data_IF_080101971547
#
_entry.id   IF_080101971547
#
_cell.length_a   1.000
_cell.length_b   1.000
_cell.length_c   1.000
_cell.angle_alpha   90.00
_cell.angle_beta   90.00
_cell.angle_gamma   90.00
#
_symmetry.space_group_name_H-M   'P 1'
#
loop_
_entity.id
_entity.type
_entity.pdbx_description
1 polymer ?
#
# COMPACT_ATOMS: atom_id res chain seq x y z
N UNK A 1 19.65 0.49 11.94
CA UNK A 1 17.98 0.40 11.73
C UNK A 1 17.19 2.00 11.09
N UNK A 2 16.77 2.02 10.03
CA UNK A 2 16.20 2.75 9.15
C UNK A 2 14.46 2.86 9.33
N UNK A 3 13.74 3.65 9.50
CA UNK A 3 12.39 3.95 10.23
C UNK A 3 11.73 5.09 9.24
N UNK A 4 10.24 4.31 8.91
CA UNK A 4 9.48 5.33 7.82
C UNK A 4 8.17 4.82 8.02
N UNK A 5 7.59 6.20 7.82
CA UNK A 5 6.02 6.09 8.32
C UNK A 5 4.67 5.97 7.04
N UNK A 6 3.93 5.54 6.89
CA UNK A 6 3.25 5.26 5.88
C UNK A 6 1.59 5.61 6.54
N UNK A 7 0.66 5.92 5.96
CA UNK A 7 -0.69 6.14 5.78
C UNK A 7 -1.32 5.45 4.63
N UNK A 8 -2.27 4.31 5.44
CA UNK A 8 -2.38 2.79 5.00
C UNK A 8 -4.27 2.97 5.09
N UNK A 9 -4.70 3.30 3.62
CA UNK A 9 -6.36 2.27 4.02
C UNK A 9 -6.40 1.04 3.81
N UNK A 10 -7.05 0.58 5.18
CA UNK A 10 -7.83 -0.86 5.40
C UNK A 10 -9.11 -1.06 4.89
N UNK A 11 -9.18 -1.57 3.88
CA UNK A 11 -10.80 -1.88 3.17
C UNK A 11 -11.28 -3.24 3.94
N UNK A 12 -12.29 -3.27 4.43
CA UNK A 12 -13.32 -4.38 4.84
C UNK A 12 -12.52 -5.65 5.12
N UNK A 13 -13.26 -6.16 6.32
CA UNK A 13 -12.35 -7.68 6.61
C UNK A 13 -12.79 -8.72 5.46
N UNK A 14 -14.15 -8.72 4.87
CA UNK A 14 -14.23 -9.67 4.13
C UNK A 14 -13.37 -9.18 3.03
N UNK A 15 -12.80 -8.97 2.62
CA UNK A 15 -12.47 -8.07 1.28
C UNK A 15 -10.75 -8.60 1.81
N UNK A 16 -10.66 -8.13 2.50
CA UNK A 16 -9.27 -8.54 3.08
C UNK A 16 -8.86 -9.88 3.16
N UNK A 17 -9.63 -10.68 3.65
CA UNK A 17 -9.33 -12.42 4.02
C UNK A 17 -8.99 -13.06 2.61
N UNK A 18 -9.84 -12.59 1.63
CA UNK A 18 -10.14 -13.05 0.50
C UNK A 18 -8.64 -12.33 -0.45
N UNK A 19 -8.33 -11.55 -0.14
CA UNK A 19 -7.11 -11.11 -0.75
C UNK A 19 -6.01 -11.75 -0.21
N UNK A 20 -5.98 -11.76 1.18
CA UNK A 20 -4.74 -12.91 1.86
C UNK A 20 -4.84 -14.18 1.48
N UNK A 21 -6.22 -14.75 1.49
CA UNK A 21 -5.94 -15.65 0.84
C UNK A 21 -5.35 -16.40 -0.75
N UNK A 22 -5.85 -15.09 -1.58
CA UNK A 22 -5.26 -14.86 -2.97
C UNK A 22 -3.54 -14.70 -2.41
N UNK A 23 -3.64 -13.77 -1.94
CA UNK A 23 -2.06 -13.68 -1.64
C UNK A 23 -1.00 -15.18 -1.42
N UNK A 24 -1.60 -15.57 -0.24
CA UNK A 24 -1.02 -17.08 0.20
C UNK A 24 -0.77 -18.01 -0.96
N UNK A 25 -1.71 -18.35 -1.78
CA UNK A 25 -1.98 -19.22 -2.66
C UNK A 25 -0.85 -19.01 -3.89
N UNK A 26 -0.97 -17.60 -4.03
CA UNK A 26 0.28 -17.25 -5.18
C UNK A 26 1.63 -17.32 -4.71
N UNK A 27 1.95 -16.36 -3.87
CA UNK A 27 2.68 -16.37 -2.93
C UNK A 27 3.60 -17.90 -3.00
N UNK A 28 2.90 -18.82 -2.30
CA UNK A 28 2.90 -20.19 -1.79
C UNK A 28 3.56 -20.78 -3.32
N UNK A 29 2.96 -20.87 -4.67
CA UNK A 29 2.98 -21.44 -5.74
C UNK A 29 4.75 -20.85 -6.53
N UNK A 30 5.10 -19.63 -6.19
CA UNK A 30 6.45 -18.99 -6.67
C UNK A 30 7.43 -19.18 -5.85
N UNK A 31 6.96 -19.46 -4.33
CA UNK A 31 7.96 -19.23 -3.30
C UNK A 31 8.73 -18.29 -2.57
N UNK A 32 7.71 -16.99 -3.23
CA UNK A 32 7.83 -15.82 -2.36
C UNK A 32 7.74 -15.17 -1.30
N UNK A 33 8.16 -16.19 -0.51
CA UNK A 33 7.58 -15.80 0.68
C UNK A 33 7.83 -14.28 1.75
N UNK A 34 8.92 -13.49 1.17
CA UNK A 34 9.66 -12.35 1.51
C UNK A 34 8.09 -11.21 1.16
N UNK A 35 7.15 -11.55 -0.07
CA UNK A 35 6.12 -10.85 -0.32
C UNK A 35 5.10 -11.02 0.67
N UNK A 36 5.19 -12.15 1.38
CA UNK A 36 3.93 -12.07 2.54
C UNK A 36 4.15 -11.22 3.79
N UNK A 37 5.30 -10.83 4.19
CA UNK A 37 5.64 -10.19 5.11
C UNK A 37 5.32 -9.14 5.49
N UNK A 38 4.20 -8.48 4.13
CA UNK A 38 4.09 -7.32 3.98
C UNK A 38 2.45 -6.78 4.29
N UNK A 39 2.19 -5.90 5.01
CA UNK A 39 0.90 -5.93 5.63
C UNK A 39 -0.39 -5.69 3.88
N UNK A 40 -1.35 -6.80 3.68
CA UNK A 40 -1.89 -5.93 2.46
C UNK A 40 -3.03 -5.02 2.76
N UNK A 41 -2.73 -3.81 2.33
CA UNK A 41 -3.17 -2.71 2.66
C UNK A 41 -3.25 -2.10 1.38
N UNK A 42 -4.05 -1.00 1.47
CA UNK A 42 -4.15 0.19 0.34
C UNK A 42 -3.21 1.62 0.76
N UNK A 43 -1.44 1.42 0.63
CA UNK A 43 -1.20 3.31 0.57
C UNK A 43 -1.04 3.96 0.30
N UNK A 44 -1.94 5.16 1.04
CA UNK A 44 -2.31 6.11 1.09
C UNK A 44 -1.09 7.40 0.60
N UNK A 45 -0.62 7.33 1.52
CA UNK A 45 1.06 7.82 1.59
C UNK A 45 1.86 6.81 1.99
N UNK A 46 3.18 6.28 1.16
CA UNK A 46 4.26 4.95 1.63
C UNK A 46 5.29 5.66 2.27
N UNK A 47 5.98 5.08 2.90
CA UNK A 47 7.49 5.19 3.49
C UNK A 47 7.80 6.95 3.57
N UNK A 48 7.65 7.44 3.90
CA UNK A 48 7.89 8.80 4.50
C UNK A 48 8.58 9.27 5.18
N UNK A 49 9.89 9.58 5.56
CA UNK A 49 10.59 10.26 6.78
C UNK A 49 9.61 11.15 7.82
N UNK A 50 9.92 10.67 9.02
CA UNK A 50 9.17 11.73 10.14
C UNK A 50 9.93 11.89 11.48
N UNK A 51 10.43 12.91 12.09
CA UNK A 51 10.73 13.26 13.49
C UNK A 51 9.81 11.87 13.98
N UNK A 52 10.69 11.55 15.26
CA UNK A 52 9.96 10.79 16.55
C UNK A 52 9.38 12.13 17.14
N UNK A 53 10.00 13.16 17.50
CA UNK A 53 9.34 14.04 18.14
C UNK A 53 7.79 14.81 17.33
N UNK A 54 7.19 14.76 16.28
CA UNK A 54 6.65 15.23 15.05
C UNK A 54 4.93 13.93 15.38
N UNK A 55 5.67 12.63 15.80
CA UNK A 55 4.88 11.36 14.76
C UNK A 55 3.74 11.49 16.23
N UNK A 56 3.18 12.40 17.23
CA UNK A 56 2.02 12.28 17.93
C UNK A 56 1.09 13.39 17.23
N UNK A 57 1.91 14.66 16.95
CA UNK A 57 1.14 15.57 15.87
C UNK A 57 0.74 14.79 14.32
N UNK A 58 0.95 14.07 13.80
CA UNK A 58 1.04 13.31 12.58
C UNK A 58 -0.33 12.21 13.15
N UNK A 59 0.03 11.38 14.09
CA UNK A 59 -1.34 10.75 14.64
C UNK A 59 -2.54 11.72 14.54
N UNK A 60 -2.34 12.76 15.49
CA UNK A 60 -3.43 13.51 15.30
C UNK A 60 -3.68 13.96 14.16
N UNK A 61 -3.15 14.41 12.99
CA UNK A 61 -3.63 15.18 11.85
C UNK A 61 -4.50 14.12 11.44
N UNK A 62 -3.59 12.48 11.18
CA UNK A 62 -4.62 11.60 10.50
C UNK A 62 -5.84 11.17 10.90
N UNK A 63 -6.05 11.40 12.52
CA UNK A 63 -7.35 11.08 13.20
C UNK A 63 -8.38 12.12 12.64
N UNK A 64 -7.95 13.47 12.53
CA UNK A 64 -8.67 14.79 11.85
C UNK A 64 -9.04 14.02 10.44
N UNK A 65 -8.02 13.53 9.28
CA UNK A 65 -8.51 13.49 8.15
C UNK A 65 -9.38 12.35 8.08
N UNK A 66 -9.31 11.23 8.91
CA UNK A 66 -10.41 10.60 9.08
C UNK A 66 -11.69 10.59 9.50
N UNK A 67 -11.62 11.68 10.43
CA UNK A 67 -13.43 12.41 10.99
C UNK A 67 -13.86 12.52 9.72
N UNK A 68 -12.94 13.58 8.82
CA UNK A 68 -13.32 14.76 7.73
C UNK A 68 -14.04 13.65 6.62
N UNK A 69 -12.76 12.48 6.45
CA UNK A 69 -13.86 11.71 4.90
C UNK A 69 -14.75 11.00 5.13
N UNK A 70 -15.04 10.34 6.75
CA UNK A 70 -15.91 9.77 7.32
C UNK A 70 -17.36 10.27 7.79
N UNK A 71 -17.03 12.28 7.55
CA UNK A 71 -18.49 12.63 7.61
C UNK A 71 -18.79 13.27 6.08
N UNK A 72 -18.01 13.03 5.12
CA UNK A 72 -18.16 13.42 3.88
C UNK A 72 -18.51 11.88 3.42
N UNK A 73 -18.17 11.06 3.14
CA UNK A 73 -18.50 9.61 3.00
C UNK A 73 -17.89 8.20 3.41
N UNK A 74 -18.60 8.43 4.41
CA UNK A 74 -18.89 7.30 5.64
C UNK A 74 -18.56 5.74 4.62
N UNK A 75 -17.35 4.57 5.13
CA UNK A 75 -17.07 3.74 4.28
C UNK A 75 -17.08 3.56 2.94
N UNK A 76 -16.54 4.53 1.91
CA UNK A 76 -16.94 4.72 0.53
C UNK A 76 -16.29 3.64 0.12
N UNK A 77 -17.13 3.17 -1.27
CA UNK A 77 -16.71 1.96 -1.95
C UNK A 77 -15.60 2.58 -2.97
N UNK A 78 -14.51 1.53 -3.44
CA UNK A 78 -13.78 1.51 -4.58
C UNK A 78 -13.92 0.11 -5.52
N UNK A 79 -13.71 0.60 -6.81
CA UNK A 79 -13.82 -0.11 -7.54
C UNK A 79 -12.92 -1.02 -8.04
N UNK A 80 -12.28 -2.68 -7.25
CA UNK A 80 -11.44 -3.16 -7.73
C UNK A 80 -11.38 -4.27 -9.03
N UNK A 81 -10.59 -3.43 -10.00
CA UNK A 81 -10.33 -4.09 -11.34
C UNK A 81 -10.12 -5.46 -11.83
N UNK A 82 -9.50 -6.20 -10.49
CA UNK A 82 -9.22 -7.10 -10.46
C UNK A 82 -7.25 -7.15 -10.19
N UNK A 83 -6.75 -8.31 -10.54
CA UNK A 83 -5.25 -8.53 -10.55
C UNK A 83 -4.62 -7.97 -11.90
N UNK A 84 -3.22 -7.23 -11.59
CA UNK A 84 -2.94 -6.68 -12.55
C UNK A 84 -1.40 -6.86 -11.68
N UNK A 85 -0.14 -6.57 -13.04
CA UNK A 85 1.27 -6.37 -13.03
C UNK A 85 1.83 -5.18 -13.04
N UNK A 86 3.12 -4.72 -12.96
CA UNK A 86 3.39 -3.23 -13.25
C UNK A 86 4.46 -2.78 -12.51
N UNK A 87 5.62 -2.11 -12.94
CA UNK A 87 7.12 -1.81 -12.17
C UNK A 87 6.09 -0.36 -11.42
N UNK A 88 6.26 -0.60 -10.14
CA UNK A 88 6.33 1.00 -9.32
C UNK A 88 7.10 2.17 -9.96
N UNK A 89 6.53 2.56 -10.31
CA UNK A 89 7.21 4.00 -10.94
C UNK A 89 8.71 4.56 -10.58
N UNK A 90 8.73 4.26 -9.11
CA UNK A 90 10.14 4.45 -8.11
C UNK A 90 11.00 3.55 -8.14
N UNK A 91 11.18 2.63 -9.29
CA UNK A 91 12.25 2.24 -9.31
C UNK A 91 12.94 2.84 -11.16
N UNK A 92 14.08 3.69 -11.32
CA UNK A 92 14.80 3.61 -12.73
C UNK A 92 16.32 2.72 -12.35
N UNK A 93 15.72 1.07 -11.92
CA UNK A 93 16.41 0.00 -11.95
C UNK A 93 16.53 -0.49 -13.37
N UNK A 94 17.85 -0.62 -14.05
CA UNK A 94 17.66 -1.27 -15.69
C UNK A 94 17.30 -2.39 -15.62
N UNK A 95 17.39 -3.36 -14.88
CA UNK A 95 17.23 -5.01 -14.72
C UNK A 95 15.96 -5.65 -13.98
N UNK A 96 15.15 -4.64 -13.94
CA UNK A 96 13.53 -5.57 -13.29
C UNK A 96 13.28 -5.65 -12.40
N UNK A 97 13.83 -5.10 -11.23
CA UNK A 97 14.04 -5.58 -10.19
C UNK A 97 12.81 -5.19 -8.95
N UNK A 98 11.87 -4.42 -9.45
CA UNK A 98 10.35 -3.92 -8.97
C UNK A 98 9.16 -4.23 -9.59
N UNK A 99 8.98 -5.32 -10.07
CA UNK A 99 7.93 -6.05 -10.63
C UNK A 99 6.76 -6.61 -9.08
N UNK A 100 5.60 -5.65 -9.20
CA UNK A 100 4.59 -6.11 -8.25
C UNK A 100 3.55 -6.79 -8.76
N UNK A 101 2.80 -7.35 -8.26
CA UNK A 101 1.49 -8.54 -8.44
C UNK A 101 0.32 -7.64 -7.32
N UNK A 102 -0.86 -7.20 -8.14
CA UNK A 102 -1.66 -6.10 -7.15
C UNK A 102 -2.98 -6.46 -7.70
N UNK A 103 -3.96 -6.40 -6.61
CA UNK A 103 -5.41 -5.49 -7.16
C UNK A 103 -5.25 -4.06 -6.93
N UNK A 104 -5.97 -4.07 -8.50
CA UNK A 104 -5.84 -2.90 -9.16
C UNK A 104 -7.04 -2.17 -8.82
N UNK A 105 -7.05 -0.49 -8.25
CA UNK A 105 -8.37 -0.01 -7.85
C UNK A 105 -8.25 1.46 -8.55
N UNK A 106 -7.50 1.28 -9.70
CA UNK A 106 -7.15 2.52 -10.70
C UNK A 106 -8.07 3.85 -10.29
N UNK A 107 -8.38 4.67 -10.15
CA UNK A 107 -9.00 5.90 -10.18
C UNK A 107 -8.86 6.91 -11.12
N UNK A 108 -10.07 7.20 -12.12
CA UNK A 108 -9.97 8.15 -13.29
C UNK A 108 -10.37 9.72 -12.59
N UNK A 109 -11.40 9.48 -11.59
CA UNK A 109 -11.98 10.88 -11.05
C UNK A 109 -11.18 11.47 -9.99
N UNK A 110 -10.71 12.41 -10.50
CA UNK A 110 -9.87 13.00 -9.39
C UNK A 110 -10.72 13.68 -7.83
N UNK A 111 -12.17 13.66 -8.04
CA UNK A 111 -12.99 13.77 -6.94
C UNK A 111 -12.88 12.42 -6.27
N UNK A 112 -13.31 11.50 -6.69
CA UNK A 112 -13.30 9.65 -5.88
C UNK A 112 -12.63 9.99 -4.47
N UNK A 113 -13.40 9.83 -3.24
CA UNK A 113 -13.02 9.68 -1.86
C UNK A 113 -11.62 9.39 -1.87
N UNK A 114 -11.01 8.27 -2.16
CA UNK A 114 -9.43 7.81 -2.01
C UNK A 114 -8.47 8.68 -2.49
N UNK A 115 -8.71 9.64 -3.85
CA UNK A 115 -7.93 10.45 -4.81
C UNK A 115 -7.96 12.07 -3.59
N UNK A 116 -9.38 12.48 -3.47
CA UNK A 116 -9.53 13.28 -1.91
C UNK A 116 -8.19 13.11 -1.00
N UNK A 117 -8.63 11.74 -0.52
CA UNK A 117 -7.81 11.25 0.87
C UNK A 117 -6.26 11.64 0.96
N UNK A 118 -5.57 10.88 -0.57
CA UNK A 118 -4.31 10.89 -0.65
C UNK A 118 -3.78 12.12 -0.79
N UNK A 119 -4.73 13.32 -1.51
CA UNK A 119 -4.06 14.34 -1.54
C UNK A 119 -4.30 15.36 -0.52
N UNK A 120 -5.65 15.26 0.36
CA UNK A 120 -5.39 16.11 2.19
C UNK A 120 -4.45 15.31 2.74
N UNK A 121 -4.01 14.17 2.51
CA UNK A 121 -3.29 13.81 3.69
C UNK A 121 -1.48 13.90 3.23
N UNK A 122 -1.46 13.87 2.11
CA UNK A 122 -0.12 15.00 1.41
C UNK A 122 0.04 16.34 1.55
N UNK A 123 -1.08 16.98 1.91
CA UNK A 123 -0.98 18.40 2.35
C UNK A 123 -0.64 18.26 3.62
N UNK A 124 -1.26 17.83 4.61
CA UNK A 124 -0.74 17.47 6.10
C UNK A 124 0.31 17.39 6.26
N UNK A 125 1.22 15.95 5.50
CA UNK A 125 2.84 16.18 5.81
C UNK A 125 3.37 17.34 5.36
N UNK A 126 3.23 17.73 4.26
CA UNK A 126 4.07 18.93 3.92
C UNK A 126 4.01 20.54 4.59
N UNK A 127 2.77 20.40 5.78
CA UNK A 127 2.77 21.19 6.52
C UNK A 127 3.15 20.98 7.54
N UNK A 128 3.61 19.28 8.13
CA UNK A 128 4.21 19.16 9.38
C UNK A 128 5.52 19.51 9.43
N UNK A 129 6.20 20.28 10.44
CA UNK A 129 7.15 20.23 10.63
C UNK A 129 8.48 18.91 11.05
N UNK A 130 9.56 18.36 10.56
CA UNK A 130 9.95 16.86 10.78
C UNK A 130 9.20 16.07 9.67
N UNK A 131 8.65 16.51 8.97
CA UNK A 131 8.00 15.26 8.24
C UNK A 131 8.71 15.93 6.47
N UNK A 132 8.21 15.05 5.45
CA UNK A 132 8.54 15.06 4.19
C UNK A 132 7.72 14.20 3.28
N UNK A 133 7.43 14.56 2.18
CA UNK A 133 6.83 13.86 0.76
C UNK A 133 7.70 12.48 0.42
N UNK A 134 7.39 11.29 0.59
CA UNK A 134 8.63 10.60 -0.56
C UNK A 134 8.81 11.39 -2.15
N UNK A 135 9.58 11.40 -2.54
CA UNK A 135 9.72 11.80 -3.98
C UNK A 135 8.99 10.88 -4.79
N UNK A 136 8.07 10.78 -5.43
CA UNK A 136 7.38 10.21 -6.33
C UNK A 136 7.36 10.55 -7.60
N UNK A 137 7.60 9.30 -8.73
CA UNK A 137 7.98 10.29 -10.25
C UNK A 137 6.65 9.87 -10.63
N UNK A 138 5.54 8.91 -9.96
CA UNK A 138 3.96 9.09 -10.94
C UNK A 138 3.30 9.18 -10.29
N UNK A 139 1.99 9.54 -10.94
CA UNK A 139 0.47 9.82 -10.11
C UNK A 139 0.26 8.60 -9.14
N UNK A 140 -0.60 9.31 -8.23
CA UNK A 140 -1.49 8.17 -7.43
C UNK A 140 -2.10 7.20 -8.38
N UNK A 141 -1.49 6.02 -7.83
CA UNK A 141 -2.33 4.43 -7.80
C UNK A 141 -2.94 3.59 -6.72
N UNK A 142 -4.34 3.84 -6.66
CA UNK A 142 -4.75 2.85 -5.37
C UNK A 142 -4.50 1.49 -5.93
N UNK A 143 -3.94 0.92 -5.08
CA UNK A 143 -3.93 -0.83 -5.24
C UNK A 143 -3.65 -1.54 -4.08
N UNK A 144 -3.87 -2.62 -3.82
CA UNK A 144 -3.47 -3.86 -2.84
C UNK A 144 -2.35 -4.42 -3.14
N UNK A 145 -0.82 -4.40 -2.94
CA UNK A 145 0.19 -5.44 -3.23
C UNK A 145 -0.20 -6.91 -2.60
N UNK A 146 -0.51 -7.95 -3.91
CA UNK A 146 -0.60 -9.05 -3.52
C UNK A 146 1.06 -9.95 -3.54
N UNK A 147 1.87 -9.39 -4.27
CA UNK A 147 3.33 -9.59 -4.26
C UNK A 147 3.93 -8.45 -4.34
N UNK A 148 4.56 -8.27 -3.44
CA UNK A 148 5.58 -6.98 -3.40
C UNK A 148 6.96 -7.12 -3.46
N UNK A 149 8.14 -6.44 -4.43
CA UNK A 149 9.58 -7.07 -4.42
C UNK A 149 9.72 -8.05 -4.75
N UNK A 150 9.21 -9.15 -5.27
CA UNK A 150 8.99 -10.51 -5.48
C UNK A 150 10.34 -11.01 -5.65
N UNK A 151 10.98 -10.10 -6.28
CA UNK A 151 12.21 -10.34 -7.54
C UNK A 151 12.18 -11.46 -8.38
N UNK A 152 10.78 -11.79 -9.17
CA UNK A 152 10.72 -13.21 -10.19
C UNK A 152 10.85 -12.67 -11.81
N UNK A 153 12.17 -13.44 -12.33
CA UNK A 153 11.91 -12.87 -13.88
C UNK A 153 10.62 -12.12 -14.50
N UNK A 154 10.79 -11.70 -15.57
CA UNK A 154 9.59 -10.99 -16.18
C UNK A 154 8.32 -12.24 -16.92
N UNK A 155 8.75 -12.77 -17.61
CA UNK A 155 8.04 -14.30 -18.04
C UNK A 155 7.32 -14.82 -16.95
N UNK A 156 7.98 -15.35 -15.54
CA UNK A 156 7.36 -15.94 -14.23
C UNK A 156 6.28 -15.19 -13.65
N UNK A 157 6.67 -13.53 -14.04
CA UNK A 157 5.78 -12.66 -13.40
C UNK A 157 4.52 -12.63 -14.08
N UNK A 158 4.69 -12.53 -15.55
CA UNK A 158 3.50 -12.70 -16.88
C UNK A 158 2.76 -14.09 -15.82
N UNK A 159 3.18 -15.36 -15.62
CA UNK A 159 2.76 -16.33 -15.40
C UNK A 159 2.05 -16.56 -13.98
N UNK A 160 2.09 -15.81 -12.93
CA UNK A 160 2.24 -15.22 -11.69
C UNK A 160 1.18 -14.55 -11.85
N UNK A 161 0.88 -13.04 -12.40
CA UNK A 161 -0.22 -12.63 -13.18
C UNK A 161 -1.44 -13.47 -13.41
N UNK A 162 -1.62 -14.11 -14.71
CA UNK A 162 -2.24 -14.96 -14.74
C UNK A 162 -2.92 -15.86 -13.83
N UNK A 163 -2.00 -16.93 -12.84
CA UNK A 163 -2.59 -17.65 -12.29
C UNK A 163 -3.00 -16.64 -11.01
N UNK A 164 -2.68 -15.98 -10.57
CA UNK A 164 -3.36 -15.21 -9.44
C UNK A 164 -4.39 -14.63 -9.96
N UNK A 165 -4.62 -14.39 -11.24
CA UNK A 165 -6.74 -14.03 -12.07
C UNK A 165 -7.38 -15.33 -11.84
N UNK A 166 -7.09 -16.24 -11.84
CA UNK A 166 -7.69 -17.19 -12.05
C UNK A 166 -7.77 -17.80 -10.25
N UNK A 167 -6.76 -17.47 -9.32
CA UNK A 167 -7.05 -17.86 -7.90
C UNK A 167 -7.80 -16.35 -7.52
N UNK A 168 -7.86 -15.35 -8.12
CA UNK A 168 -8.79 -14.42 -7.43
C UNK A 168 -10.51 -14.43 -7.36
N UNK A 169 -10.50 -14.93 -8.57
CA UNK A 169 -11.62 -15.20 -9.31
C UNK A 169 -12.52 -16.80 -8.28
N UNK A 170 -11.62 -17.94 -8.15
CA UNK A 170 -11.76 -18.84 -7.51
C UNK A 170 -11.89 -18.81 -5.88
N UNK A 171 -11.18 -17.87 -5.29
CA UNK A 171 -11.81 -17.35 -4.44
C UNK A 171 -12.65 -16.42 -3.76
N UNK A 172 -12.78 -15.71 -4.93
CA UNK A 172 -14.22 -14.76 -5.19
C UNK A 172 -13.90 -13.56 -4.71
N UNK A 173 -12.60 -12.98 -4.66
CA UNK A 173 -12.21 -11.82 -4.40
C UNK A 173 -13.20 -10.76 -4.82
N UNK A 174 -14.03 -9.58 -4.50
CA UNK A 174 -14.96 -8.84 -4.41
C UNK A 174 -14.42 -8.17 -5.34
N UNK A 175 -15.88 -7.24 -6.47
CA UNK A 175 -15.14 -6.14 -7.64
C UNK A 175 -15.41 -5.17 -7.25
N UNK A 176 -15.50 -5.08 -5.25
CA UNK A 176 -16.05 -3.41 -4.40
C UNK A 176 -15.43 -4.07 -3.61
N UNK A 177 -14.34 -3.24 -2.69
CA UNK A 177 -13.92 -2.82 -1.33
C UNK A 177 -14.45 -1.33 -0.84
N UNK A 178 -14.72 -1.73 0.06
CA UNK A 178 -15.24 -0.76 1.16
C UNK A 178 -14.25 -0.21 2.01
N UNK A 179 -13.57 1.14 2.08
CA UNK A 179 -13.04 1.52 3.51
C UNK A 179 -13.56 1.29 4.58
N UNK A 180 -12.42 0.95 5.63
CA UNK A 180 -12.80 0.58 6.71
C UNK A 180 -12.49 1.69 7.59
N UNK A 181 -10.59 1.59 7.66
CA UNK A 181 -9.97 2.35 8.76
C UNK A 181 -9.00 3.13 8.16
N UNK A 182 -8.36 4.16 8.57
CA UNK A 182 -7.27 4.92 8.07
C UNK A 182 -6.35 4.21 9.32
N UNK A 183 -4.91 3.85 8.38
CA UNK A 183 -3.75 3.44 9.52
C UNK A 183 -2.87 4.11 9.95
N UNK A 184 -2.15 4.61 10.33
CA UNK A 184 -0.68 4.90 10.57
C UNK A 184 0.02 3.91 10.97
N UNK A 185 1.42 3.75 9.70
CA UNK A 185 2.08 2.69 10.33
C UNK A 185 3.47 3.41 10.41
N UNK A 186 4.41 2.41 11.59
CA UNK A 186 6.00 2.75 11.54
C UNK A 186 6.61 1.64 10.58
N UNK A 187 7.27 1.51 10.03
CA UNK A 187 8.62 0.99 8.86
C UNK A 187 9.61 0.69 9.67
N UNK A 188 10.83 -0.18 9.84
CA UNK A 188 11.67 -0.43 10.17
C UNK A 188 12.60 -1.58 9.40
N UNK A 189 13.36 -1.11 9.04
CA UNK A 189 14.60 -1.66 8.42
C UNK A 189 15.81 -1.90 8.66
N UNK A 190 16.75 -2.91 8.57
CA UNK A 190 18.31 -2.44 9.11
C UNK A 190 19.20 -2.49 7.58
N UNK A 191 18.04 -3.13 5.97
CA UNK A 191 18.72 -3.05 5.10
C UNK A 191 18.82 -1.57 4.55
N UNK A 192 17.20 -0.90 4.75
CA UNK A 192 16.82 -0.22 4.01
C UNK A 192 17.98 1.02 3.77
N UNK A 193 18.94 1.54 5.14
CA UNK A 193 19.30 2.38 5.13
C UNK A 193 18.57 3.89 5.20
N UNK A 194 19.35 4.88 4.52
CA UNK A 194 18.34 6.07 3.83
C UNK A 194 17.66 6.02 2.56
N UNK A 195 17.61 5.40 2.03
CA UNK A 195 17.21 5.41 0.82
C UNK A 195 16.19 3.68 0.67
N UNK A 196 14.83 4.18 0.74
CA UNK A 196 13.54 3.01 0.53
C UNK A 196 13.21 3.04 -0.87
N UNK A 197 13.48 3.08 -2.16
CA UNK A 197 13.32 3.44 -3.34
C UNK A 197 13.32 1.93 -3.93
N UNK A 198 14.34 1.56 -3.59
CA UNK A 198 15.00 0.45 -4.40
C UNK A 198 14.26 -1.06 -3.54
N UNK A 199 14.23 -0.82 -2.35
CA UNK A 199 13.19 -2.64 -1.94
C UNK A 199 14.26 -3.28 -1.09
N UNK A 200 15.79 -3.21 -1.11
CA UNK A 200 16.06 -3.89 -0.55
C UNK A 200 15.76 -4.27 0.74
N UNK A 201 15.32 -3.67 1.32
CA UNK A 201 15.00 -3.77 2.72
C UNK A 201 13.39 -4.50 2.75
N UNK A 202 12.97 -5.03 1.71
CA UNK A 202 11.91 -5.87 1.52
C UNK A 202 11.31 -6.93 2.24
N UNK A 203 12.94 -7.44 2.36
CA UNK A 203 13.13 -9.06 2.74
C UNK A 203 12.89 -8.94 4.73
N UNK A 204 13.65 -7.68 4.72
CA UNK A 204 13.83 -7.47 6.49
C UNK A 204 12.53 -6.77 7.25
N UNK A 205 11.61 -6.14 6.69
CA UNK A 205 11.06 -4.90 7.17
C UNK A 205 10.51 -5.31 7.83
N UNK A 206 9.75 -4.81 9.65
CA UNK A 206 8.89 -4.88 10.00
C UNK A 206 7.90 -3.69 10.34
N UNK A 207 7.20 -3.79 11.05
CA UNK A 207 6.24 -2.75 10.85
C UNK A 207 4.72 -3.07 12.63
N UNK A 208 5.06 -2.15 12.59
CA UNK A 208 3.79 -1.61 13.96
C UNK A 208 2.55 -0.43 13.71
N UNK A 209 1.67 -0.56 14.38
CA UNK A 209 0.69 0.13 14.29
C UNK A 209 0.61 1.41 15.34
N UNK A 210 0.88 2.62 14.78
CA UNK A 210 0.84 3.67 15.80
C UNK A 210 -0.47 4.03 15.93
N UNK A 211 -1.42 4.24 15.09
CA UNK A 211 -2.81 4.40 15.69
C UNK A 211 -3.93 4.30 14.17
N UNK A 212 -5.12 4.17 14.79
CA UNK A 212 -6.13 3.72 13.38
C UNK A 212 -7.27 4.03 13.66
N UNK A 213 -7.84 4.45 13.06
CA UNK A 213 -9.21 5.47 12.83
C UNK A 213 -10.57 4.64 11.93
N UNK A 214 -11.32 4.86 12.07
CA UNK A 214 -12.70 4.24 11.76
C UNK A 214 -13.14 5.63 10.33
N UNK A 215 -13.43 5.08 9.30
CA UNK A 215 -13.63 5.52 7.98
C UNK A 215 -15.38 5.75 8.30
#
# INVERSE_FOLDING_TARGET
MSTRLGIELAVEPAFTARAYRTRNIVCGQYASWAAEMHMLRMSVISYFPCSDSAVDLLAHGVGRLAEDSRKRSPRFSINCLGVAHGRDGNGSGENGENNNLYLDFKQNDINHPVAVLHREAAAMIEELPGASLPTVDSPFHPKINLMEYANLPPTVMADAADFAKGVAIDVGVPVVARAWRLVLLRYHSDDAGDDWSHGSWSSDVRWEYISSYVL
#
